data_IF_799094188844
#
_entry.id   IF_799094188844
#
_cell.length_a   1.000
_cell.length_b   1.000
_cell.length_c   1.000
_cell.angle_alpha   90.00
_cell.angle_beta   90.00
_cell.angle_gamma   90.00
#
_symmetry.space_group_name_H-M   'P 1'
#
loop_
_entity.id
_entity.type
_entity.pdbx_description
1 polymer ?
#
# COMPACT_ATOMS: atom_id res chain seq x y z
N UNK A 1 10.31 -35.36 12.23
CA UNK A 1 10.83 -34.28 11.31
C UNK A 1 9.71 -33.39 10.49
N UNK A 2 9.47 -34.51 9.12
CA UNK A 2 8.04 -34.09 8.24
C UNK A 2 7.27 -33.37 8.69
N UNK A 3 6.43 -33.62 9.98
CA UNK A 3 5.60 -33.14 9.75
C UNK A 3 5.74 -31.85 10.57
N UNK A 4 6.96 -31.28 11.20
CA UNK A 4 7.45 -30.15 11.63
C UNK A 4 8.23 -29.27 10.16
N UNK A 5 8.59 -29.94 9.34
CA UNK A 5 8.73 -29.13 8.22
C UNK A 5 7.20 -28.25 7.05
N UNK A 6 6.74 -29.39 7.16
CA UNK A 6 4.94 -28.98 6.80
C UNK A 6 4.34 -28.01 7.52
N UNK A 7 4.36 -28.33 8.63
CA UNK A 7 3.73 -26.72 9.78
C UNK A 7 4.52 -25.36 9.39
N UNK A 8 6.25 -25.75 9.14
CA UNK A 8 6.92 -24.52 9.02
C UNK A 8 6.93 -23.65 7.45
N UNK A 9 6.39 -24.54 6.43
CA UNK A 9 6.33 -24.21 4.97
C UNK A 9 4.64 -23.52 4.96
N UNK A 10 3.72 -24.59 5.71
CA UNK A 10 2.63 -23.82 5.80
C UNK A 10 2.28 -22.06 6.59
N UNK A 11 2.84 -22.07 7.59
CA UNK A 11 3.06 -20.85 8.37
C UNK A 11 3.79 -19.89 7.17
N UNK A 12 4.71 -20.20 6.57
CA UNK A 12 5.45 -19.37 6.09
C UNK A 12 4.70 -18.76 4.53
N UNK A 13 3.85 -19.94 3.93
CA UNK A 13 2.81 -19.37 2.94
C UNK A 13 1.55 -18.57 3.96
N UNK A 14 1.10 -18.71 4.92
CA UNK A 14 0.53 -17.95 4.97
C UNK A 14 0.77 -16.63 5.63
N UNK A 15 2.04 -16.51 6.03
CA UNK A 15 2.32 -15.25 6.57
C UNK A 15 3.43 -14.19 5.40
N UNK A 16 3.20 -14.76 4.59
CA UNK A 16 3.96 -13.67 2.87
C UNK A 16 2.98 -12.65 2.96
N UNK A 17 3.58 -10.96 2.74
CA UNK A 17 2.63 -10.41 2.30
C UNK A 17 1.83 -10.73 1.21
N UNK A 18 0.65 -10.52 0.68
CA UNK A 18 -0.26 -10.26 -0.60
C UNK A 18 0.97 -10.03 -2.01
N UNK A 19 1.31 -10.60 -2.84
CA UNK A 19 1.93 -10.01 -3.78
C UNK A 19 0.77 -8.97 -4.68
N UNK A 20 1.17 -7.55 -4.18
CA UNK A 20 0.38 -6.46 -4.29
C UNK A 20 1.10 -5.36 -4.76
N UNK A 21 0.82 -4.90 -6.09
CA UNK A 21 1.23 -3.43 -6.97
C UNK A 21 0.44 -2.73 -6.34
N UNK A 22 1.57 -1.82 -5.54
CA UNK A 22 1.10 -0.32 -4.70
C UNK A 22 0.85 0.66 -6.36
N UNK A 23 -0.42 1.12 -6.09
CA UNK A 23 -0.63 2.16 -6.89
C UNK A 23 -0.38 3.81 -6.82
N UNK A 24 0.08 4.02 -7.84
CA UNK A 24 1.21 5.43 -7.98
C UNK A 24 -0.41 6.44 -7.71
N UNK A 25 -0.23 7.33 -7.14
CA UNK A 25 -0.55 9.00 -7.16
C UNK A 25 -1.58 9.57 -8.13
N UNK A 26 -0.96 9.35 -9.22
CA UNK A 26 -1.41 9.69 -10.28
C UNK A 26 -2.68 8.70 -11.27
N UNK A 27 -2.01 7.51 -11.06
CA UNK A 27 -3.20 6.18 -11.32
C UNK A 27 -4.35 6.60 -10.94
N UNK A 28 -5.51 5.65 -11.49
CA UNK A 28 -6.71 5.47 -10.92
C UNK A 28 -7.06 4.30 -10.46
N UNK A 29 -7.71 3.95 -9.44
CA UNK A 29 -7.96 2.47 -9.04
C UNK A 29 -9.52 2.15 -9.77
N UNK A 30 -9.55 0.98 -10.38
CA UNK A 30 -10.49 0.60 -10.95
C UNK A 30 -11.84 0.59 -10.15
N UNK A 31 -11.78 0.42 -8.75
CA UNK A 31 -13.04 0.70 -7.71
C UNK A 31 -13.35 2.09 -7.30
N UNK A 32 -14.49 2.90 -8.03
CA UNK A 32 -14.28 3.98 -7.71
C UNK A 32 -14.75 4.42 -5.95
N UNK A 33 -15.49 3.57 -5.70
CA UNK A 33 -15.37 3.20 -4.14
C UNK A 33 -13.84 3.76 -2.96
N UNK A 34 -13.02 3.06 -3.61
CA UNK A 34 -12.00 3.05 -3.02
C UNK A 34 -10.78 3.95 -3.64
N UNK A 35 -11.06 4.56 -4.71
CA UNK A 35 -10.62 5.29 -5.02
C UNK A 35 -10.83 6.89 -4.42
N UNK A 36 -12.45 7.21 -4.07
CA UNK A 36 -13.19 8.38 -3.62
C UNK A 36 -11.94 8.35 -1.84
N UNK A 37 -12.35 7.71 -1.25
CA UNK A 37 -11.28 6.51 -0.22
C UNK A 37 -10.21 7.33 -0.20
N UNK A 38 -9.52 7.33 -1.28
CA UNK A 38 -7.94 7.33 -1.37
C UNK A 38 -7.41 8.45 -1.32
N UNK A 39 -8.20 9.09 -2.50
CA UNK A 39 -8.09 10.39 -2.10
C UNK A 39 -8.56 11.39 -0.99
N UNK A 40 -9.51 10.68 -0.33
CA UNK A 40 -9.86 11.83 1.26
C UNK A 40 -9.01 11.64 2.20
N UNK A 41 -7.75 10.33 1.95
CA UNK A 41 -7.00 9.93 3.25
C UNK A 41 -5.87 10.84 2.52
N UNK A 42 -5.26 11.01 1.72
CA UNK A 42 -4.18 12.21 0.60
C UNK A 42 -4.42 13.36 1.18
N UNK A 43 -5.69 13.79 1.91
CA UNK A 43 -5.76 15.37 2.19
C UNK A 43 -5.16 15.19 3.45
N UNK A 44 -5.50 14.19 4.03
CA UNK A 44 -5.15 14.38 5.16
C UNK A 44 -3.70 14.17 5.69
N UNK A 45 -2.72 13.13 5.00
CA UNK A 45 -1.48 12.99 5.25
C UNK A 45 -0.51 14.13 4.54
N UNK A 46 0.92 14.48 4.75
CA UNK A 46 1.41 15.10 4.26
C UNK A 46 3.28 15.20 4.20
N UNK A 47 3.57 15.59 3.20
CA UNK A 47 4.76 15.40 2.67
C UNK A 47 5.89 16.05 3.83
N UNK A 48 6.71 15.10 4.64
CA UNK A 48 7.84 15.31 5.42
C UNK A 48 8.81 16.58 4.38
N UNK A 49 8.71 16.41 3.21
CA UNK A 49 10.15 17.00 2.42
C UNK A 49 9.44 17.82 2.07
N UNK A 50 8.20 17.60 1.11
CA UNK A 50 7.66 18.88 0.43
C UNK A 50 6.68 19.68 1.06
N UNK A 51 7.35 20.89 2.42
CA UNK A 51 6.85 22.08 2.73
C UNK A 51 5.71 21.36 3.28
N UNK A 52 5.21 20.30 3.79
CA UNK A 52 3.82 20.44 4.66
C UNK A 52 2.52 20.30 3.44
N UNK A 53 3.28 20.10 2.38
CA UNK A 53 1.92 19.98 0.94
C UNK A 53 1.02 18.63 1.47
N UNK A 54 -0.14 18.53 0.72
CA UNK A 54 -0.75 17.32 0.93
C UNK A 54 -0.23 15.84 -0.22
N UNK A 55 -0.07 14.32 0.70
CA UNK A 55 0.54 13.48 -0.31
C UNK A 55 0.16 13.68 -2.19
N UNK A 56 -0.97 14.08 -2.04
CA UNK A 56 -1.91 14.17 -3.25
C UNK A 56 -0.97 15.17 -4.51
N UNK A 57 -0.76 16.13 -4.08
CA UNK A 57 -0.05 17.08 -4.50
C UNK A 57 0.96 17.00 -4.84
N UNK A 58 1.98 16.30 -4.02
CA UNK A 58 3.22 16.32 -3.81
C UNK A 58 4.26 15.57 -4.86
N UNK A 59 5.38 15.87 -5.23
CA UNK A 59 6.06 15.43 -6.38
C UNK A 59 7.18 14.57 -5.70
N UNK A 60 7.31 14.08 -5.09
CA UNK A 60 8.30 13.48 -3.70
C UNK A 60 8.31 12.29 -4.56
N UNK A 61 10.14 11.31 -4.74
CA UNK A 61 10.28 10.65 -5.05
C UNK A 61 10.21 9.49 -3.90
N UNK A 62 9.56 8.06 -3.83
CA UNK A 62 9.44 7.07 -3.03
C UNK A 62 10.69 6.00 -3.04
#
# INVERSE_FOLDING_TARGET
>A
MRVLALALLLTGLLAAPPMTWAVEPDEVLEDAGLEARARELSKGLRCLVCRNESIDESNADL
#
